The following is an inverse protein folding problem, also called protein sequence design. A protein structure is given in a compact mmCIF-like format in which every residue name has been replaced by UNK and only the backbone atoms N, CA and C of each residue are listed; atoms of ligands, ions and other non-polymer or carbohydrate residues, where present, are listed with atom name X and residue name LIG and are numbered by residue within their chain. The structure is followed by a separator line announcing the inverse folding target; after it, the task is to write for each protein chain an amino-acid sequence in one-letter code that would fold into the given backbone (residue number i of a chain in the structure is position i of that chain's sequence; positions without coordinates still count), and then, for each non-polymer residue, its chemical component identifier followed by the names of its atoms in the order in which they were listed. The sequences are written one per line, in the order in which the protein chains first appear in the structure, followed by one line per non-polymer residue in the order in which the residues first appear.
data_IF_126283240124
#
_entry.id   IF_126283240124
#
_cell.length_a   1.000
_cell.length_b   1.000
_cell.length_c   1.000
_cell.angle_alpha   90.00
_cell.angle_beta   90.00
_cell.angle_gamma   90.00
#
_symmetry.space_group_name_H-M   'P 1'
#
loop_
_entity.id
_entity.type
_entity.pdbx_description
1 polymer ?
#
# COMPACT_ATOMS: atom_id res chain seq x y z
N UNK A 1 36.45 23.90 68.82
CA UNK A 1 35.63 25.06 68.36
C UNK A 1 36.06 24.26 66.69
N UNK A 2 36.21 23.35 66.31
CA UNK A 2 36.14 23.15 65.01
C UNK A 2 34.81 23.27 63.96
N UNK A 3 34.22 24.07 63.23
CA UNK A 3 33.58 23.91 62.65
C UNK A 3 33.39 23.04 60.84
N UNK A 4 32.58 21.96 60.99
CA UNK A 4 32.33 21.20 60.03
C UNK A 4 31.19 21.71 59.02
N UNK A 5 32.06 21.88 57.79
CA UNK A 5 31.52 22.59 56.09
C UNK A 5 30.89 21.21 55.66
N UNK A 6 29.26 21.16 55.84
CA UNK A 6 28.80 20.54 55.44
C UNK A 6 28.20 20.65 53.81
N UNK A 7 28.66 20.18 52.91
CA UNK A 7 28.29 20.67 51.25
C UNK A 7 27.42 19.66 50.69
N UNK A 8 25.88 20.59 50.38
CA UNK A 8 25.05 19.49 50.10
C UNK A 8 25.20 18.97 48.85
N UNK A 9 25.02 18.11 48.25
CA UNK A 9 24.57 17.68 46.51
C UNK A 9 23.25 17.77 46.61
N UNK A 10 22.78 18.03 45.12
CA UNK A 10 21.72 17.85 44.58
C UNK A 10 21.35 16.41 43.84
N UNK A 11 20.50 15.88 44.21
CA UNK A 11 20.20 14.56 43.41
C UNK A 11 18.99 15.07 42.68
N UNK A 12 19.42 15.00 41.10
CA UNK A 12 18.51 15.26 39.94
C UNK A 12 18.21 14.01 39.87
N UNK A 13 17.69 13.20 39.86
CA UNK A 13 17.46 11.59 39.36
C UNK A 13 16.09 12.21 37.51
N UNK A 14 17.11 12.33 37.03
CA UNK A 14 16.73 12.30 35.29
C UNK A 14 15.70 11.31 34.75
N UNK A 15 14.60 10.91 35.67
CA UNK A 15 13.94 10.02 35.11
C UNK A 15 13.57 9.66 33.27
N UNK A 16 14.66 9.09 32.80
CA UNK A 16 14.78 9.39 31.46
C UNK A 16 12.90 8.26 31.53
N UNK A 17 11.99 9.57 30.72
CA UNK A 17 10.52 8.65 30.36
C UNK A 17 11.09 8.24 29.21
N UNK A 18 10.80 6.67 29.01
CA UNK A 18 10.63 5.98 27.89
C UNK A 18 10.16 6.35 26.86
N UNK A 19 10.86 6.99 25.66
CA UNK A 19 10.24 7.32 24.46
C UNK A 19 9.38 6.07 23.57
N UNK A 20 7.91 5.89 23.71
CA UNK A 20 7.33 4.41 23.38
C UNK A 20 8.13 4.52 22.14
N UNK A 21 8.24 3.22 21.53
CA UNK A 21 9.18 2.84 20.14
C UNK A 21 8.31 3.61 18.66
N UNK A 22 6.91 3.97 18.97
CA UNK A 22 6.24 4.38 17.54
C UNK A 22 6.88 5.47 17.08
N UNK A 23 7.72 6.09 17.24
CA UNK A 23 7.94 7.33 16.43
C UNK A 23 9.38 6.88 15.11
N UNK A 24 9.14 5.47 14.51
CA UNK A 24 10.08 5.41 13.65
C UNK A 24 9.58 5.56 12.62
N UNK A 25 8.63 5.61 12.29
CA UNK A 25 7.81 5.51 10.24
C UNK A 25 7.63 6.69 10.13
N UNK A 26 7.54 8.28 11.09
CA UNK A 26 7.19 9.22 10.60
C UNK A 26 5.44 9.42 10.49
N UNK A 27 4.89 10.45 10.10
CA UNK A 27 3.48 10.86 10.09
C UNK A 27 2.95 11.91 9.43
N UNK A 28 1.61 11.80 8.95
CA UNK A 28 1.15 12.37 7.63
C UNK A 28 1.01 14.01 8.33
N UNK A 29 1.63 15.06 7.65
CA UNK A 29 1.26 16.22 7.71
C UNK A 29 -0.15 16.86 7.47
N UNK A 30 -1.07 17.51 8.03
CA UNK A 30 -2.29 18.26 8.53
C UNK A 30 -3.03 16.72 8.11
N UNK A 31 -3.10 15.92 8.98
CA UNK A 31 -3.68 14.27 8.98
C UNK A 31 -5.11 14.26 8.97
N UNK A 32 -5.88 14.31 8.04
CA UNK A 32 -7.48 13.92 8.51
C UNK A 32 -7.92 12.42 8.09
N UNK A 33 -8.21 11.93 9.33
CA UNK A 33 -8.97 10.42 9.21
C UNK A 33 -9.78 9.87 8.43
N UNK A 34 -9.33 9.10 7.96
CA UNK A 34 -10.42 8.78 6.22
C UNK A 34 -12.09 8.08 7.08
N UNK A 35 -12.86 9.33 6.52
CA UNK A 35 -14.66 8.15 6.63
C UNK A 35 -15.03 7.23 6.30
N UNK A 36 -16.01 6.63 6.62
CA UNK A 36 -16.52 5.64 6.67
C UNK A 36 -16.99 5.84 4.95
N UNK A 37 -17.37 7.28 4.17
CA UNK A 37 -17.90 7.36 3.23
C UNK A 37 -16.40 7.49 2.02
N UNK A 38 -15.58 8.14 2.52
CA UNK A 38 -14.40 8.49 2.22
C UNK A 38 -13.51 7.10 1.69
N UNK A 39 -13.42 5.91 2.52
CA UNK A 39 -13.17 4.76 2.57
C UNK A 39 -13.78 4.12 1.45
N UNK A 40 -15.14 4.25 1.58
CA UNK A 40 -15.50 3.24 0.34
C UNK A 40 -15.23 3.75 -1.06
N UNK A 41 -15.10 5.41 -1.23
CA UNK A 41 -15.08 5.70 -2.33
C UNK A 41 -13.57 5.52 -2.93
N UNK A 42 -12.47 5.17 -1.80
CA UNK A 42 -11.24 5.14 -2.04
C UNK A 42 -11.05 3.16 -2.75
N UNK A 43 -11.98 2.67 -1.74
CA UNK A 43 -12.45 1.31 -2.70
C UNK A 43 -12.90 1.12 -3.96
N UNK A 44 -14.28 1.97 -4.63
CA UNK A 44 -14.20 2.33 -5.90
C UNK A 44 -13.42 2.81 -6.54
N UNK A 45 -12.76 3.83 -6.17
CA UNK A 45 -11.69 4.31 -7.00
C UNK A 45 -10.45 3.20 -7.37
N UNK A 46 -10.05 2.69 -6.23
CA UNK A 46 -8.93 1.97 -6.75
C UNK A 46 -9.42 0.77 -7.28
N UNK A 47 -10.47 0.08 -7.52
CA UNK A 47 -11.25 -1.07 -8.10
C UNK A 47 -11.19 -0.31 -9.49
N UNK A 48 -12.26 0.20 -9.68
CA UNK A 48 -12.76 0.62 -11.05
C UNK A 48 -12.58 2.29 -11.66
N UNK A 49 -11.37 2.58 -10.52
CA UNK A 49 -10.83 4.17 -11.17
C UNK A 49 -9.95 3.77 -12.86
N UNK A 50 -10.10 4.91 -13.58
CA UNK A 50 -8.82 4.74 -14.62
C UNK A 50 -7.64 4.27 -14.74
N UNK A 51 -6.93 4.12 -13.43
CA UNK A 51 -5.74 3.71 -13.14
C UNK A 51 -5.46 2.07 -12.88
N UNK A 52 -6.90 1.65 -12.07
CA UNK A 52 -7.00 0.37 -12.10
C UNK A 52 -7.09 -0.47 -13.26
N UNK A 53 -8.31 0.35 -14.28
CA UNK A 53 -8.60 -0.40 -15.65
C UNK A 53 -7.53 -0.30 -15.54
N UNK A 54 -6.71 0.76 -16.76
CA UNK A 54 -5.85 0.55 -17.76
C UNK A 54 -4.56 -0.31 -17.39
N UNK A 55 -4.28 -0.56 -16.10
CA UNK A 55 -3.35 -1.20 -15.21
C UNK A 55 -4.13 -3.00 -15.82
N UNK A 56 -5.04 -2.83 -15.59
CA UNK A 56 -5.95 -4.53 -15.93
C UNK A 56 -5.64 -4.46 -17.68
N UNK A 57 -5.99 -3.85 -18.06
CA UNK A 57 -5.77 -3.85 -19.77
C UNK A 57 -4.29 -4.13 -20.32
N UNK A 58 -3.64 -3.21 -19.37
CA UNK A 58 -1.76 -3.47 -19.71
C UNK A 58 -1.50 -5.10 -19.00
N UNK A 59 -1.75 -5.52 -18.16
CA UNK A 59 -1.24 -6.78 -17.63
C UNK A 59 -2.44 -7.76 -18.08
N UNK A 60 -3.42 -7.99 -18.81
CA UNK A 60 -3.61 -8.67 -19.18
C UNK A 60 -3.37 -9.04 -20.70
N UNK A 61 -3.36 -7.73 -21.87
CA UNK A 61 -2.39 -7.79 -22.67
C UNK A 61 -1.55 -8.33 -23.07
N UNK A 62 -0.67 -8.01 -21.85
CA UNK A 62 0.97 -8.88 -21.34
C UNK A 62 0.37 -10.20 -21.28
N UNK A 63 -0.60 -10.74 -20.70
CA UNK A 63 -0.74 -12.62 -20.15
C UNK A 63 -0.77 -12.92 -21.41
N UNK A 64 -1.75 -12.39 -22.15
CA UNK A 64 -2.19 -12.67 -23.89
C UNK A 64 -0.92 -12.72 -24.90
N UNK A 65 -0.62 -11.66 -24.82
CA UNK A 65 1.01 -12.22 -25.56
C UNK A 65 1.64 -13.15 -25.13
N UNK A 66 2.03 -13.37 -24.22
CA UNK A 66 3.06 -14.78 -23.67
C UNK A 66 2.14 -16.07 -23.41
N UNK A 67 0.65 -16.09 -23.94
CA UNK A 67 -0.42 -16.83 -23.82
C UNK A 67 0.01 -18.09 -22.28
N UNK A 68 -0.18 -16.94 -21.11
CA UNK A 68 0.25 -17.54 -19.57
C UNK A 68 -1.20 -17.55 -18.78
N UNK A 69 -1.91 -18.23 -18.57
CA UNK A 69 -1.69 -20.02 -18.05
C UNK A 69 -2.06 -19.73 -19.85
N UNK A 70 -1.60 -21.08 -20.46
CA UNK A 70 -2.02 -21.74 -22.03
C UNK A 70 -3.52 -21.79 -21.84
N UNK A 71 -4.58 -22.10 -20.88
CA UNK A 71 -5.75 -22.66 -21.25
C UNK A 71 -6.88 -21.97 -21.36
N UNK A 72 -5.96 -20.13 -21.33
CA UNK A 72 -7.77 -19.20 -21.53
C UNK A 72 -6.76 -18.94 -22.96
N UNK A 73 -6.01 -19.40 -23.47
CA UNK A 73 -5.57 -19.34 -25.16
C UNK A 73 -5.26 -17.71 -25.49
N UNK A 74 -4.45 -16.99 -26.31
CA UNK A 74 -3.89 -15.77 -26.67
C UNK A 74 -5.15 -15.16 -27.53
N UNK A 75 -6.17 -15.33 -27.30
CA UNK A 75 -7.29 -14.84 -28.14
C UNK A 75 -8.46 -14.02 -27.11
N UNK A 76 -9.10 -12.70 -27.76
CA UNK A 76 -9.81 -12.01 -26.89
C UNK A 76 -10.40 -12.78 -25.87
N UNK A 77 -11.11 -13.65 -26.08
CA UNK A 77 -11.68 -14.54 -24.52
C UNK A 77 -10.56 -14.59 -23.78
N UNK A 78 -9.65 -15.20 -23.69
CA UNK A 78 -8.33 -15.35 -22.98
C UNK A 78 -8.00 -13.92 -22.30
N UNK A 79 -8.30 -12.78 -23.17
CA UNK A 79 -7.79 -11.78 -22.47
C UNK A 79 -8.92 -11.32 -21.55
N UNK A 80 -10.36 -11.46 -21.85
CA UNK A 80 -10.95 -11.34 -21.14
C UNK A 80 -11.28 -12.09 -19.71
N UNK A 81 -10.74 -12.92 -19.57
CA UNK A 81 -10.45 -14.21 -18.64
C UNK A 81 -9.45 -13.54 -18.08
N UNK A 82 -8.25 -13.15 -18.16
CA UNK A 82 -7.05 -12.63 -17.73
C UNK A 82 -7.49 -11.35 -17.34
N UNK A 83 -8.38 -10.56 -17.65
CA UNK A 83 -8.51 -9.02 -16.93
C UNK A 83 -9.77 -9.12 -16.17
N UNK A 84 -10.97 -10.16 -15.58
CA UNK A 84 -11.48 -10.29 -15.00
C UNK A 84 -11.12 -11.00 -13.86
N UNK A 85 -9.85 -11.81 -13.84
CA UNK A 85 -9.17 -12.77 -12.83
C UNK A 85 -8.61 -11.63 -12.02
N UNK A 86 -7.79 -10.13 -13.02
CA UNK A 86 -6.96 -9.81 -12.25
C UNK A 86 -8.36 -8.53 -11.34
N UNK A 87 -9.60 -8.37 -12.23
CA UNK A 87 -10.53 -7.32 -12.03
C UNK A 87 -10.89 -7.99 -10.47
N UNK A 88 -11.25 -9.11 -10.25
CA UNK A 88 -11.60 -9.59 -8.98
C UNK A 88 -10.64 -9.92 -8.11
N UNK A 89 -9.57 -10.11 -8.30
CA UNK A 89 -8.17 -10.17 -7.02
C UNK A 89 -8.19 -8.58 -6.73
N UNK A 90 -8.06 -7.62 -7.75
CA UNK A 90 -8.22 -6.25 -7.13
C UNK A 90 -9.40 -5.59 -6.01
N UNK A 91 -10.19 -6.40 -6.36
CA UNK A 91 -11.55 -5.71 -5.83
C UNK A 91 -11.73 -6.74 -4.61
N UNK A 92 -11.45 -7.97 -4.60
CA UNK A 92 -11.50 -8.74 -3.24
C UNK A 92 -9.99 -8.41 -2.41
N UNK A 93 -8.81 -8.15 -2.60
CA UNK A 93 -7.80 -7.42 -1.61
C UNK A 93 -8.61 -6.11 -1.31
N UNK A 94 -8.98 -4.91 -2.54
CA UNK A 94 -9.32 -3.57 -1.62
C UNK A 94 -10.35 -4.18 -0.89
N UNK A 95 -11.54 -4.79 -0.72
CA UNK A 95 -12.43 -4.95 0.15
C UNK A 95 -11.72 -5.98 1.18
N UNK A 96 -10.65 -6.37 1.72
CA UNK A 96 -10.23 -6.97 2.55
C UNK A 96 -9.75 -5.84 3.15
N UNK A 97 -8.88 -4.76 2.58
CA UNK A 97 -7.89 -3.76 3.19
C UNK A 97 -8.74 -2.53 3.89
N UNK A 98 -9.82 -2.18 2.93
CA UNK A 98 -10.71 -1.21 3.52
C UNK A 98 -11.65 -2.34 4.44
N UNK A 99 -12.18 -2.94 4.66
CA UNK A 99 -13.10 -3.77 5.53
C UNK A 99 -11.92 -3.76 6.80
N UNK A 100 -10.91 -4.56 7.11
CA UNK A 100 -9.94 -5.02 8.07
C UNK A 100 -9.63 -3.22 8.47
N UNK A 101 -8.90 -2.78 7.61
CA UNK A 101 -8.65 -1.28 7.64
C UNK A 101 -9.38 -0.27 8.85
N UNK A 102 -11.19 -0.47 8.43
CA UNK A 102 -12.19 0.05 9.28
C UNK A 102 -11.83 0.09 10.52
N UNK A 103 -11.66 -1.26 10.74
CA UNK A 103 -11.51 -2.25 12.10
C UNK A 103 -10.48 -1.81 13.07
N UNK A 104 -9.16 -1.41 12.13
CA UNK A 104 -7.68 -1.29 12.92
C UNK A 104 -7.63 0.06 12.83
N UNK A 105 -8.30 1.26 12.38
CA UNK A 105 -8.06 2.23 11.86
C UNK A 105 -7.20 2.87 10.96
N UNK A 106 -6.60 1.43 10.14
CA UNK A 106 -6.26 2.25 9.20
C UNK A 106 -6.42 2.43 7.93
N UNK A 107 -5.60 3.63 7.57
CA UNK A 107 -5.98 4.60 6.70
C UNK A 107 -5.02 4.21 5.25
N UNK A 108 -5.72 3.80 3.71
CA UNK A 108 -5.28 2.77 2.77
C UNK A 108 -5.04 3.58 1.53
N UNK A 109 -5.07 5.07 2.34
CA UNK A 109 -4.82 6.10 0.97
C UNK A 109 -3.21 6.24 0.91
N UNK A 110 -2.48 6.55 -0.37
CA UNK A 110 -1.25 6.70 -0.08
C UNK A 110 -1.35 8.83 -0.03
N UNK A 111 -0.31 8.89 0.66
CA UNK A 111 -0.08 10.22 1.02
C UNK A 111 1.03 11.11 0.44
N UNK A 112 1.50 11.43 -0.48
CA UNK A 112 2.71 12.14 -1.20
C UNK A 112 3.34 12.76 -0.33
N UNK A 113 4.65 13.31 -0.24
CA UNK A 113 5.47 13.92 0.09
C UNK A 113 6.03 14.76 -0.91
N UNK A 114 5.57 15.67 -1.62
CA UNK A 114 5.92 16.21 -3.09
C UNK A 114 7.44 17.12 -2.72
N UNK A 115 7.65 17.91 -1.51
CA UNK A 115 8.47 18.76 -1.26
C UNK A 115 10.18 18.28 -0.50
N UNK A 116 10.09 16.36 -0.71
CA UNK A 116 11.27 16.53 -0.50
C UNK A 116 12.14 15.53 -1.59
N UNK A 117 13.43 15.68 -1.42
CA UNK A 117 14.20 15.24 -2.63
C UNK A 117 13.55 13.98 -3.40
N UNK A 118 14.19 13.34 -4.06
CA UNK A 118 13.66 12.66 -5.47
C UNK A 118 14.17 11.01 -4.35
N UNK A 119 14.95 10.86 -4.00
CA UNK A 119 15.30 9.64 -3.24
C UNK A 119 14.66 9.24 -1.69
N UNK A 120 14.56 10.64 -1.24
CA UNK A 120 13.07 10.38 0.07
C UNK A 120 12.47 9.92 -0.20
N UNK A 121 11.50 10.65 -1.77
CA UNK A 121 10.24 10.37 -1.89
C UNK A 121 10.40 8.78 -2.48
N UNK A 122 11.84 7.94 -3.16
CA UNK A 122 11.39 6.67 -3.21
C UNK A 122 11.40 5.83 -2.71
N UNK A 123 12.16 6.21 -1.15
CA UNK A 123 12.28 5.51 0.41
C UNK A 123 10.85 5.68 0.47
N UNK A 124 9.97 6.77 0.58
CA UNK A 124 8.83 6.87 0.95
C UNK A 124 7.69 5.73 0.49
N UNK A 125 7.62 5.71 -0.66
CA UNK A 125 6.80 4.64 -1.68
C UNK A 125 7.56 3.33 -1.17
N UNK A 126 8.54 2.81 -1.08
CA UNK A 126 8.68 1.48 -0.34
C UNK A 126 8.37 1.13 0.72
N UNK A 127 8.18 2.34 1.52
CA UNK A 127 8.18 2.25 3.32
C UNK A 127 6.40 2.33 3.40
N UNK A 128 5.31 3.07 2.75
CA UNK A 128 4.36 3.10 2.67
C UNK A 128 3.91 1.82 2.09
N UNK A 129 4.38 1.03 1.31
CA UNK A 129 3.89 -0.26 0.69
C UNK A 129 3.37 -0.95 1.31
N UNK A 130 4.43 -1.44 2.52
CA UNK A 130 4.43 -1.74 3.86
C UNK A 130 3.43 -1.06 5.16
N UNK A 131 3.35 -0.14 4.73
CA UNK A 131 3.08 0.87 5.98
C UNK A 131 1.64 1.76 5.78
N UNK A 132 0.69 1.90 6.58
CA UNK A 132 -0.34 2.74 6.53
C UNK A 132 -0.23 3.64 7.77
N UNK A 133 -0.98 5.02 7.44
CA UNK A 133 -1.50 5.95 8.66
C UNK A 133 -2.51 5.04 9.62
N UNK A 134 -2.62 5.18 11.08
CA UNK A 134 -2.77 5.01 11.80
C UNK A 134 -4.41 5.92 12.16
N UNK A 135 -5.43 6.03 12.71
CA UNK A 135 -6.28 7.24 13.27
C UNK A 135 -5.24 8.39 13.88
N UNK A 136 -4.38 8.34 13.96
CA UNK A 136 -3.62 9.44 14.32
C UNK A 136 -2.47 9.73 13.60
N UNK A 137 -2.77 9.59 12.65
CA UNK A 137 -1.56 9.51 11.19
C UNK A 137 -0.44 9.40 11.41
N UNK A 138 0.37 8.76 12.09
CA UNK A 138 1.14 8.28 12.59
C UNK A 138 1.35 6.84 11.30
N UNK A 139 2.63 6.47 11.07
CA UNK A 139 2.82 5.15 10.32
C UNK A 139 2.81 4.02 11.12
N UNK A 140 2.46 2.90 10.66
CA UNK A 140 2.77 1.94 11.25
C UNK A 140 2.61 0.53 10.15
N UNK A 141 2.65 -0.80 10.49
CA UNK A 141 2.61 -1.68 9.68
C UNK A 141 1.12 -2.30 8.78
N UNK A 142 0.58 -2.11 7.91
CA UNK A 142 -0.38 -2.26 7.06
C UNK A 142 -1.10 -3.08 7.28
N UNK A 143 -1.32 -3.67 8.26
CA UNK A 143 -1.76 -5.16 8.42
C UNK A 143 -3.13 -5.40 7.77
N UNK A 144 -3.91 -4.51 7.50
CA UNK A 144 -5.09 -4.87 6.40
C UNK A 144 -4.62 -5.06 5.14
N UNK A 145 -3.41 -4.28 4.98
CA UNK A 145 -3.24 -4.82 3.54
C UNK A 145 -2.02 -5.93 3.33
N UNK A 146 -1.19 -6.18 4.10
CA UNK A 146 -0.31 -7.51 4.30
C UNK A 146 -1.16 -8.69 4.56
N UNK A 147 -2.80 -8.62 4.97
CA UNK A 147 -3.52 -9.87 4.87
C UNK A 147 -3.90 -9.79 3.46
N UNK A 148 -4.86 -8.09 3.31
CA UNK A 148 -5.39 -8.53 1.97
C UNK A 148 -4.76 -9.20 0.63
N UNK A 149 -3.30 -8.66 0.08
CA UNK A 149 -2.89 -8.71 -1.01
C UNK A 149 -2.67 -10.54 -0.70
N UNK A 150 -2.23 -11.28 0.24
CA UNK A 150 -1.96 -12.59 0.36
C UNK A 150 -3.25 -12.99 0.42
N UNK A 151 -3.98 -13.10 0.99
CA UNK A 151 -5.64 -13.55 1.38
C UNK A 151 -6.26 -13.60 0.34
N UNK A 152 -6.32 -12.72 -0.69
CA UNK A 152 -7.02 -12.25 -2.26
C UNK A 152 -6.22 -13.46 -2.91
N UNK A 153 -4.73 -13.33 -2.87
CA UNK A 153 -4.26 -14.24 -4.21
C UNK A 153 -4.56 -15.20 -3.70
N UNK A 154 -4.41 -16.25 -2.22
CA UNK A 154 -4.63 -17.59 -1.97
C UNK A 154 -5.99 -17.73 -2.03
N UNK A 155 -6.97 -16.98 -2.11
CA UNK A 155 -8.74 -17.04 -2.21
C UNK A 155 -8.75 -17.52 -4.01
N UNK A 156 -8.63 -16.69 -4.39
CA UNK A 156 -8.08 -16.37 -5.46
C UNK A 156 -7.70 -17.58 -6.50
N UNK A 157 -7.28 -18.50 -6.05
CA UNK A 157 -7.46 -20.46 -6.21
C UNK A 157 -8.70 -21.01 -6.83
N UNK A 158 -9.49 -20.34 -6.12
CA UNK A 158 -10.86 -20.94 -6.02
C UNK A 158 -11.62 -21.11 -7.51
N UNK A 159 -11.02 -20.25 -8.27
CA UNK A 159 -11.98 -19.45 -9.55
C UNK A 159 -10.71 -19.15 -10.72
N UNK A 160 -9.53 -19.72 -10.79
CA UNK A 160 -8.35 -19.60 -11.27
C UNK A 160 -8.26 -20.91 -12.11
N UNK A 161 -7.46 -21.34 -13.38
CA UNK A 161 -7.28 -21.95 -14.03
C UNK A 161 -6.43 -23.11 -12.86
N UNK A 162 -6.26 -24.49 -13.13
CA UNK A 162 -6.02 -25.56 -12.14
C UNK A 162 -4.05 -25.66 -12.34
N UNK A 163 -3.46 -24.66 -13.52
CA UNK A 163 -2.18 -24.83 -13.68
C UNK A 163 -1.30 -23.64 -12.85
N UNK A 164 -2.42 -22.56 -12.65
CA UNK A 164 -1.93 -21.42 -11.72
C UNK A 164 -2.35 -21.36 -10.18
N UNK A 165 -3.64 -22.23 -9.82
CA UNK A 165 -4.36 -22.67 -8.69
C UNK A 165 -3.54 -22.83 -7.54
N UNK A 166 -2.24 -23.16 -7.63
CA UNK A 166 -1.43 -23.73 -6.24
C UNK A 166 -0.93 -22.98 -5.00
N UNK A 167 -0.37 -23.07 -4.27
CA UNK A 167 -0.06 -22.32 -3.13
C UNK A 167 1.59 -21.46 -3.58
N UNK A 168 2.44 -22.31 -4.68
CA UNK A 168 3.49 -21.27 -5.34
C UNK A 168 3.05 -20.34 -6.22
N UNK A 169 2.24 -20.78 -7.05
CA UNK A 169 1.87 -19.32 -7.90
C UNK A 169 0.88 -18.52 -7.34
N UNK A 170 0.19 -18.74 -5.82
CA UNK A 170 -0.50 -18.00 -5.23
C UNK A 170 0.98 -16.77 -4.00
N UNK A 171 1.77 -17.77 -4.02
CA UNK A 171 3.10 -16.78 -3.52
C UNK A 171 3.38 -16.07 -4.03
N UNK A 172 3.98 -16.19 -5.49
CA UNK A 172 4.48 -15.81 -6.70
C UNK A 172 3.58 -14.55 -6.89
N UNK A 173 2.19 -14.25 -6.89
CA UNK A 173 1.17 -13.26 -6.87
C UNK A 173 0.99 -12.39 -5.94
N UNK A 174 1.42 -12.97 -4.99
CA UNK A 174 1.92 -12.09 -3.12
C UNK A 174 2.84 -10.93 -3.44
N UNK A 175 4.35 -11.58 -3.95
CA UNK A 175 5.03 -11.11 -4.62
C UNK A 175 4.62 -9.99 -5.77
N UNK A 176 4.32 -10.55 -6.89
CA UNK A 176 3.77 -9.27 -7.69
C UNK A 176 2.82 -8.23 -7.41
N UNK A 177 2.11 -8.95 -6.04
CA UNK A 177 0.76 -7.86 -5.44
C UNK A 177 1.60 -6.81 -4.65
N UNK A 178 2.41 -6.73 -4.20
CA UNK A 178 3.15 -6.08 -3.35
C UNK A 178 4.00 -4.93 -4.68
N UNK A 179 4.84 -5.97 -5.43
CA UNK A 179 5.57 -4.92 -6.65
C UNK A 179 4.25 -3.85 -7.36
N UNK A 180 3.32 -4.39 -7.79
CA UNK A 180 1.64 -3.74 -8.06
C UNK A 180 1.80 -2.30 -7.44
N UNK A 181 1.48 -2.43 -5.87
CA UNK A 181 1.07 -1.41 -4.98
C UNK A 181 2.02 -0.52 -5.25
N UNK A 182 3.42 -1.43 -4.58
CA UNK A 182 4.60 0.35 -4.92
C UNK A 182 4.68 0.64 -6.13
N UNK A 183 4.31 0.07 -7.25
CA UNK A 183 4.27 0.66 -8.71
C UNK A 183 2.94 1.61 -8.60
N UNK A 184 2.07 1.46 -8.07
CA UNK A 184 0.85 2.37 -7.83
C UNK A 184 1.36 3.63 -7.00
N UNK A 185 2.00 3.38 -5.72
CA UNK A 185 2.26 4.47 -4.60
C UNK A 185 3.47 5.18 -5.89
N UNK A 186 4.20 4.73 -6.82
CA UNK A 186 5.16 5.48 -7.09
C UNK A 186 4.55 6.02 -8.30
N UNK A 187 3.42 5.81 -9.15
CA UNK A 187 2.42 6.59 -9.71
C UNK A 187 2.12 7.99 -9.02
N UNK A 188 1.48 7.52 -8.02
CA UNK A 188 0.92 8.61 -7.51
C UNK A 188 1.82 9.32 -6.75
N UNK A 189 3.22 9.17 -6.15
CA UNK A 189 3.81 10.41 -6.26
C UNK A 189 4.53 10.69 -7.14
N UNK A 190 4.63 10.80 -8.19
CA UNK A 190 5.69 11.04 -9.33
C UNK A 190 5.13 11.57 -10.70
N UNK A 191 3.77 10.96 -10.60
CA UNK A 191 3.17 11.24 -11.81
C UNK A 191 2.11 12.67 -12.15
N UNK A 192 2.03 13.40 -10.89
CA UNK A 192 2.02 14.78 -10.83
C UNK A 192 2.74 15.20 -11.62
N UNK A 193 4.10 15.31 -11.05
CA UNK A 193 4.93 16.31 -11.46
C UNK A 193 5.61 16.13 -13.05
N UNK A 194 5.75 14.79 -13.53
CA UNK A 194 5.61 14.72 -15.02
C UNK A 194 4.63 15.18 -15.52
N UNK A 195 2.95 15.27 -15.18
CA UNK A 195 2.58 15.88 -16.04
C UNK A 195 2.67 17.31 -15.84
N UNK A 196 3.15 17.80 -15.02
CA UNK A 196 3.57 19.63 -15.19
C UNK A 196 4.44 19.59 -15.82
N UNK A 197 5.42 18.70 -15.50
CA UNK A 197 6.64 19.17 -16.66
C UNK A 197 6.27 19.13 -18.02
N UNK A 198 5.14 18.51 -18.21
CA UNK A 198 5.16 17.55 -19.52
C UNK A 198 4.22 18.28 -20.32
N UNK A 199 2.84 18.74 -19.96
CA UNK A 199 1.64 19.55 -19.75
C UNK A 199 1.39 20.93 -19.81
N UNK A 200 2.25 21.55 -18.72
CA UNK A 200 2.16 23.02 -18.39
C UNK A 200 3.39 23.86 -18.81
N UNK A 201 4.00 23.30 -19.91
CA UNK A 201 5.21 24.50 -20.46
C UNK A 201 4.54 25.15 -21.30
N UNK A 202 4.01 26.09 -20.64
CA UNK A 202 3.55 27.26 -21.13
C UNK A 202 4.00 28.87 -20.72
#
# INVERSE_FOLDING_TARGET
MAGVCLLALPAAGQTSASTPVTSRFGSVQNYQPISGSERFRWFLRSTLGPESLVAGAVTAGFGTAIDKPSEYGPHWDGFGKRYGIRLTGVATSNAIESSLGSLWGEDPRYFRDPDQPFKTRLGHVVLTTFTAPGADGRYRPAYARLVAIPGNNFLSNTWRADSESDNRDAALRTLYGFLGRMGSNAFAEFWPDVKQRAFHRH
#
